data_IF_299323201511
#
_entry.id   IF_299323201511
#
_cell.length_a   1.000
_cell.length_b   1.000
_cell.length_c   1.000
_cell.angle_alpha   90.00
_cell.angle_beta   90.00
_cell.angle_gamma   90.00
#
_symmetry.space_group_name_H-M   'P 1'
#
loop_
_entity.id
_entity.type
_entity.pdbx_description
1 polymer ?
#
# COMPACT_ATOMS: atom_id res chain seq x y z
N UNK A 1 9.34 19.62 -24.44
CA UNK A 1 7.73 18.45 -24.19
C UNK A 1 9.05 17.37 -23.10
N UNK A 2 8.96 17.59 -21.79
CA UNK A 2 9.54 16.67 -21.04
C UNK A 2 8.11 15.98 -20.34
N UNK A 3 7.78 14.42 -20.71
CA UNK A 3 6.75 14.35 -20.01
C UNK A 3 7.12 13.85 -18.63
N UNK A 4 6.05 14.57 -17.81
CA UNK A 4 5.78 14.18 -16.72
C UNK A 4 5.86 12.71 -16.07
N UNK A 5 6.43 11.89 -15.59
CA UNK A 5 5.78 10.22 -15.33
C UNK A 5 4.72 10.86 -14.20
N UNK A 6 3.45 10.06 -14.50
CA UNK A 6 2.84 10.34 -13.69
C UNK A 6 2.73 9.45 -12.30
N UNK A 7 3.63 8.12 -12.37
CA UNK A 7 3.92 7.76 -11.32
C UNK A 7 4.48 8.55 -9.85
N UNK A 8 5.70 9.23 -10.68
CA UNK A 8 6.38 10.33 -9.66
C UNK A 8 5.79 11.74 -9.44
N UNK A 9 4.64 11.89 -10.12
CA UNK A 9 3.70 12.86 -10.13
C UNK A 9 2.62 12.62 -8.77
N UNK A 10 2.80 11.32 -8.49
CA UNK A 10 1.54 10.66 -7.81
C UNK A 10 0.19 10.97 -8.35
N UNK A 11 -0.11 10.84 -9.48
CA UNK A 11 -1.35 10.93 -10.42
C UNK A 11 -1.81 8.82 -10.66
N UNK A 12 -0.55 8.73 -10.73
CA UNK A 12 -1.19 7.15 -10.87
C UNK A 12 -0.02 5.82 -9.85
N UNK A 13 -0.50 4.98 -8.92
CA UNK A 13 0.29 4.04 -8.62
C UNK A 13 0.49 3.10 -8.92
N UNK A 14 1.80 2.12 -8.93
CA UNK A 14 2.29 0.94 -9.32
C UNK A 14 1.16 0.29 -9.39
N UNK A 15 1.40 -0.91 -10.62
CA UNK A 15 1.03 -1.99 -11.15
C UNK A 15 1.87 -2.92 -10.94
N UNK A 16 0.93 -4.05 -10.61
CA UNK A 16 2.12 -5.30 -10.82
C UNK A 16 3.14 -5.46 -12.32
N UNK A 17 2.53 -5.26 -13.19
CA UNK A 17 3.37 -4.92 -14.51
C UNK A 17 4.10 -3.52 -14.16
N UNK A 18 4.48 -2.97 -13.91
CA UNK A 18 5.33 -1.44 -13.31
C UNK A 18 5.90 -2.33 -12.40
N UNK A 19 5.59 -2.84 -10.94
CA UNK A 19 6.54 -3.77 -10.69
C UNK A 19 7.81 -4.83 -10.89
N UNK A 20 7.06 -5.70 -11.85
CA UNK A 20 8.09 -6.45 -12.62
C UNK A 20 9.24 -5.83 -13.25
N UNK A 21 8.86 -4.85 -14.25
CA UNK A 21 9.89 -3.75 -15.29
C UNK A 21 10.73 -3.12 -14.08
N UNK A 22 10.22 -2.68 -12.79
CA UNK A 22 11.04 -1.58 -12.04
C UNK A 22 12.11 -2.36 -10.99
N UNK A 23 11.38 -3.59 -10.75
CA UNK A 23 12.63 -5.15 -9.55
C UNK A 23 13.73 -5.49 -10.40
N UNK A 24 12.99 -5.81 -11.78
CA UNK A 24 14.06 -6.32 -12.89
C UNK A 24 15.18 -5.18 -13.27
N UNK A 25 14.97 -3.97 -13.41
CA UNK A 25 15.52 -2.85 -13.83
C UNK A 25 16.42 -2.71 -11.86
N UNK A 26 16.30 -2.29 -11.12
CA UNK A 26 16.55 -2.27 -10.05
C UNK A 26 17.65 -3.30 -9.09
N UNK A 27 17.48 -4.42 -9.34
CA UNK A 27 17.81 -5.55 -9.19
C UNK A 27 17.22 -5.75 -7.87
N UNK A 28 15.89 -5.50 -7.61
CA UNK A 28 15.11 -5.62 -6.25
C UNK A 28 14.21 -6.92 -5.74
N UNK A 29 13.91 -6.57 -4.75
CA UNK A 29 13.14 -8.45 -4.13
C UNK A 29 11.79 -8.01 -5.60
N UNK A 30 11.02 -9.22 -5.76
CA UNK A 30 9.57 -9.20 -6.15
C UNK A 30 8.64 -8.50 -4.98
N UNK A 31 8.04 -8.03 -5.59
CA UNK A 31 6.74 -7.29 -4.70
C UNK A 31 7.16 -5.62 -3.84
N UNK A 32 8.64 -5.59 -4.28
CA UNK A 32 9.09 -4.58 -3.34
C UNK A 32 8.00 -2.93 -3.61
N UNK A 33 7.65 -2.91 -4.86
CA UNK A 33 7.23 -1.35 -4.99
C UNK A 33 5.96 -1.77 -4.89
N UNK A 34 5.57 -3.10 -4.86
CA UNK A 34 3.67 -3.30 -4.62
C UNK A 34 3.30 -3.37 -3.19
N UNK A 35 4.65 -3.19 -2.11
CA UNK A 35 4.51 -3.42 -0.82
C UNK A 35 4.27 -1.78 -0.44
N UNK A 36 5.09 -1.04 -1.20
CA UNK A 36 5.35 0.19 -1.11
C UNK A 36 3.75 0.83 -1.11
N UNK A 37 2.99 0.71 -2.33
CA UNK A 37 2.03 0.95 -2.51
C UNK A 37 0.70 0.80 -1.93
N UNK A 38 0.50 -0.48 -1.52
CA UNK A 38 0.26 -1.14 -0.68
C UNK A 38 -0.27 -0.51 0.90
N UNK A 39 0.89 -0.09 1.05
CA UNK A 39 1.53 0.72 2.37
C UNK A 39 0.40 2.03 1.82
N UNK A 40 0.77 2.98 1.13
CA UNK A 40 0.38 4.21 0.81
C UNK A 40 -1.09 3.80 0.78
N UNK A 41 -1.77 3.33 0.21
CA UNK A 41 -3.18 2.98 -0.25
C UNK A 41 -3.87 2.80 1.00
N UNK A 42 -3.03 1.89 2.29
CA UNK A 42 -3.93 1.70 3.47
C UNK A 42 -4.09 2.63 4.27
N UNK A 43 -2.47 4.05 4.18
CA UNK A 43 -2.45 5.16 4.59
C UNK A 43 -3.53 5.95 4.65
N UNK A 44 -3.54 6.08 3.23
CA UNK A 44 -4.98 7.07 2.69
C UNK A 44 -6.26 6.83 2.79
N UNK A 45 -6.20 5.58 3.22
CA UNK A 45 -7.74 4.72 3.46
C UNK A 45 -8.24 4.62 4.91
N UNK A 46 -6.59 4.23 5.72
CA UNK A 46 -7.15 4.86 7.04
C UNK A 46 -7.39 6.36 7.62
N UNK A 47 -7.18 7.07 6.99
CA UNK A 47 -7.24 8.57 7.08
C UNK A 47 -8.92 9.15 6.80
N UNK A 48 -9.16 8.56 5.59
CA UNK A 48 -10.25 8.63 4.51
C UNK A 48 -11.46 7.93 5.49
N UNK A 49 -11.46 6.85 5.94
CA UNK A 49 -12.21 5.85 6.57
C UNK A 49 -12.22 6.00 8.24
N UNK A 50 -11.35 6.90 9.02
CA UNK A 50 -10.99 7.05 10.66
C UNK A 50 -12.76 7.02 11.72
N UNK A 51 -13.50 7.43 11.09
CA UNK A 51 -14.80 7.90 11.87
C UNK A 51 -15.50 6.41 11.49
N UNK A 52 -15.64 5.62 10.00
CA UNK A 52 -16.16 4.71 9.84
C UNK A 52 -15.88 3.53 11.01
N UNK A 53 -13.91 3.11 10.84
CA UNK A 53 -13.63 2.41 11.44
C UNK A 53 -13.62 2.22 13.04
N UNK A 54 -14.07 3.74 13.69
CA UNK A 54 -13.69 3.58 14.97
C UNK A 54 -15.34 2.98 15.45
N UNK A 55 -16.42 2.76 14.44
CA UNK A 55 -17.48 2.28 14.69
C UNK A 55 -17.72 0.81 14.86
N UNK A 56 -16.93 0.03 13.69
CA UNK A 56 -16.40 -1.38 13.44
C UNK A 56 -16.22 -2.36 14.81
N UNK A 57 -17.05 -2.93 15.07
CA UNK A 57 -16.94 -3.90 16.64
C UNK A 57 -16.54 -5.15 16.05
N UNK A 58 -14.99 -5.68 16.48
CA UNK A 58 -14.56 -6.71 16.31
C UNK A 58 -15.50 -7.88 16.80
N UNK A 59 -15.68 -8.92 15.82
CA UNK A 59 -16.08 -9.90 15.63
C UNK A 59 -15.84 -10.81 17.04
N UNK A 60 -16.60 -11.65 18.04
CA UNK A 60 -16.54 -11.59 19.36
C UNK A 60 -15.52 -13.05 19.49
N UNK A 61 -15.38 -13.85 18.10
CA UNK A 61 -14.42 -14.75 17.97
C UNK A 61 -13.33 -15.20 17.46
N UNK A 62 -13.26 -13.28 17.04
CA UNK A 62 -11.71 -13.15 16.92
C UNK A 62 -10.89 -13.16 18.31
N UNK A 63 -9.75 -14.07 18.42
CA UNK A 63 -8.66 -14.36 19.33
C UNK A 63 -7.67 -12.64 19.08
N UNK A 64 -7.44 -11.71 19.39
CA UNK A 64 -6.74 -10.61 19.15
C UNK A 64 -5.18 -11.34 18.87
N UNK A 65 -5.04 -10.99 18.38
CA UNK A 65 -4.00 -11.11 17.75
C UNK A 65 -2.83 -9.87 18.65
N UNK A 66 -1.71 -11.02 19.84
CA UNK A 66 -1.06 -10.02 20.70
C UNK A 66 0.28 -9.60 19.60
N UNK A 67 -0.36 -8.42 19.49
CA UNK A 67 0.54 -7.19 18.13
C UNK A 67 1.90 -7.89 18.90
N UNK A 68 2.75 -8.52 17.88
CA UNK A 68 4.40 -8.73 17.88
C UNK A 68 4.61 -7.11 17.70
N UNK A 69 5.31 -6.53 18.45
CA UNK A 69 5.86 -5.20 18.42
C UNK A 69 7.46 -5.67 18.86
N UNK A 70 7.84 -6.26 17.52
CA UNK A 70 9.53 -6.30 17.23
C UNK A 70 9.96 -4.76 17.47
#
# INVERSE_FOLDING_TARGET
MAGKCDIVAGKRGITADTNLRLYRLFGLSDGYWLRGQARYDTEVAKDALQVKLAKIKPWEGVKAHAGSRA
#
